data_IF_166165860935
#
_entry.id   IF_166165860935
#
_cell.length_a   1.000
_cell.length_b   1.000
_cell.length_c   1.000
_cell.angle_alpha   90.00
_cell.angle_beta   90.00
_cell.angle_gamma   90.00
#
_symmetry.space_group_name_H-M   'P 1'
#
loop_
_entity.id
_entity.type
_entity.pdbx_description
1 polymer ?
#
# COMPACT_ATOMS: atom_id res chain seq x y z
N UNK A 1 47.01 22.30 -29.68
CA UNK A 1 45.45 21.74 -29.17
C UNK A 1 44.60 22.13 -29.44
N UNK A 2 43.40 22.08 -30.01
CA UNK A 2 42.24 23.00 -30.34
C UNK A 2 41.52 23.06 -29.34
N UNK A 3 40.28 23.99 -29.38
CA UNK A 3 39.24 24.11 -28.17
C UNK A 3 38.36 22.57 -28.27
N UNK A 4 38.14 22.18 -29.40
CA UNK A 4 37.93 21.16 -29.40
C UNK A 4 37.80 19.84 -28.58
N UNK A 5 39.00 19.87 -28.62
CA UNK A 5 39.94 18.68 -27.47
C UNK A 5 39.74 18.88 -26.76
N UNK A 6 40.14 19.63 -25.83
CA UNK A 6 39.40 20.05 -24.52
C UNK A 6 37.96 20.26 -23.87
N UNK A 7 37.25 19.83 -24.67
CA UNK A 7 35.81 19.88 -24.55
C UNK A 7 35.42 18.71 -24.65
N UNK A 8 36.02 17.95 -25.49
CA UNK A 8 36.18 16.53 -26.04
C UNK A 8 36.38 15.77 -24.21
N UNK A 9 37.35 16.05 -24.17
CA UNK A 9 38.09 15.32 -22.85
C UNK A 9 36.95 15.90 -21.34
N UNK A 10 36.61 16.72 -21.78
CA UNK A 10 35.33 17.35 -20.53
C UNK A 10 33.97 16.80 -20.37
N UNK A 11 34.06 16.12 -21.76
CA UNK A 11 32.42 15.26 -22.16
C UNK A 11 32.60 14.01 -22.04
N UNK A 12 34.08 13.92 -22.08
CA UNK A 12 34.26 11.81 -21.86
C UNK A 12 34.20 11.93 -19.70
N UNK A 13 34.68 12.64 -19.60
CA UNK A 13 34.83 12.85 -17.86
C UNK A 13 34.03 12.57 -17.50
N UNK A 14 32.69 13.90 -17.64
CA UNK A 14 31.40 13.63 -17.75
C UNK A 14 30.77 12.30 -17.47
N UNK A 15 30.76 11.51 -19.27
CA UNK A 15 31.11 10.40 -19.35
C UNK A 15 30.69 9.08 -18.38
N UNK A 16 31.68 9.71 -18.36
CA UNK A 16 32.53 8.42 -16.85
C UNK A 16 31.84 8.32 -15.70
N UNK A 17 31.79 9.68 -15.41
CA UNK A 17 31.23 10.25 -13.96
C UNK A 17 29.75 9.62 -13.96
N UNK A 18 29.04 9.17 -15.09
CA UNK A 18 27.06 8.90 -15.39
C UNK A 18 27.51 7.59 -15.21
N UNK A 19 28.26 6.60 -15.64
CA UNK A 19 28.78 5.64 -15.97
C UNK A 19 28.81 4.99 -14.72
N UNK A 20 29.74 5.16 -13.64
CA UNK A 20 29.66 5.19 -12.42
C UNK A 20 28.67 5.21 -11.64
N UNK A 21 27.84 6.36 -11.57
CA UNK A 21 26.73 6.57 -10.82
C UNK A 21 25.34 5.35 -11.22
N UNK A 22 25.92 5.22 -12.69
CA UNK A 22 24.34 4.16 -12.70
C UNK A 22 25.05 2.71 -13.03
N UNK A 23 26.40 2.18 -12.56
CA UNK A 23 26.49 0.88 -12.13
C UNK A 23 26.27 0.65 -10.56
N UNK A 24 26.42 2.05 -9.88
CA UNK A 24 26.47 2.35 -7.92
C UNK A 24 24.70 2.24 -8.19
N UNK A 25 24.01 2.81 -8.87
CA UNK A 25 22.26 2.42 -8.54
C UNK A 25 21.69 1.28 -9.02
N UNK A 26 22.37 0.47 -10.37
CA UNK A 26 22.07 -1.14 -10.48
C UNK A 26 22.82 -1.81 -9.54
N UNK A 27 23.73 -1.71 -8.96
CA UNK A 27 23.99 -2.46 -7.61
C UNK A 27 23.17 -2.72 -6.40
N UNK A 28 22.75 -1.24 -6.23
CA UNK A 28 21.71 -1.06 -5.16
C UNK A 28 20.76 -1.98 -5.17
N UNK A 29 19.84 -1.51 -6.53
CA UNK A 29 18.84 -2.31 -6.98
C UNK A 29 18.97 -3.34 -6.99
N UNK A 30 19.86 -4.22 -7.43
CA UNK A 30 20.10 -5.61 -7.33
C UNK A 30 19.89 -5.73 -5.99
N UNK A 31 20.83 -5.27 -4.86
CA UNK A 31 21.02 -5.89 -3.95
C UNK A 31 19.52 -5.57 -3.08
N UNK A 32 19.15 -4.67 -3.18
CA UNK A 32 17.27 -4.37 -2.98
C UNK A 32 16.21 -5.30 -3.20
N UNK A 33 16.83 -5.67 -4.52
CA UNK A 33 15.80 -6.84 -4.70
C UNK A 33 15.75 -8.66 -4.28
N UNK A 34 17.37 -8.62 -4.07
CA UNK A 34 17.86 -10.04 -3.21
C UNK A 34 17.66 -9.64 -1.64
N UNK A 35 17.30 -8.73 -1.36
CA UNK A 35 16.86 -8.37 0.35
C UNK A 35 15.38 -8.76 0.05
N UNK A 36 15.00 -8.17 -0.64
CA UNK A 36 13.51 -8.47 -0.64
C UNK A 36 12.87 -9.61 -0.50
N UNK A 37 13.24 -10.15 -1.83
CA UNK A 37 12.93 -12.03 -1.93
C UNK A 37 13.27 -12.71 -1.00
N UNK A 38 14.64 -12.23 0.20
CA UNK A 38 14.80 -13.19 1.07
C UNK A 38 14.23 -12.74 2.62
N UNK A 39 13.64 -11.34 2.53
CA UNK A 39 12.26 -11.24 3.07
C UNK A 39 11.00 -12.07 3.29
N UNK A 40 10.63 -12.21 1.78
CA UNK A 40 9.66 -12.75 1.66
C UNK A 40 9.81 -14.28 2.14
N UNK A 41 11.50 -15.00 1.45
CA UNK A 41 11.15 -16.07 1.59
C UNK A 41 11.22 -16.99 2.70
N UNK A 42 11.81 -15.73 4.12
CA UNK A 42 11.45 -16.39 5.50
C UNK A 42 10.11 -16.10 5.81
N UNK A 43 9.23 -15.20 5.72
CA UNK A 43 8.14 -14.79 5.71
C UNK A 43 7.23 -15.85 5.27
N UNK A 44 7.31 -16.51 4.47
CA UNK A 44 6.91 -18.15 4.18
C UNK A 44 7.02 -19.21 4.78
N UNK A 45 8.71 -19.27 4.81
CA UNK A 45 9.21 -20.44 6.46
C UNK A 45 8.04 -20.40 7.51
N UNK A 46 8.35 -18.92 7.91
CA UNK A 46 7.70 -18.74 9.37
C UNK A 46 6.51 -18.99 9.66
N UNK A 47 5.15 -18.72 8.07
CA UNK A 47 4.10 -18.83 8.00
C UNK A 47 4.06 -20.36 7.89
N UNK A 48 4.92 -21.54 7.19
CA UNK A 48 5.15 -22.72 7.53
C UNK A 48 4.66 -23.49 8.72
N UNK A 49 6.00 -22.79 9.01
CA UNK A 49 5.96 -22.89 11.13
C UNK A 49 4.91 -22.81 11.33
N UNK A 50 4.03 -21.75 11.23
CA UNK A 50 3.12 -21.56 12.45
C UNK A 50 1.79 -22.47 11.71
N UNK A 51 1.69 -23.19 10.43
CA UNK A 51 0.37 -23.67 10.28
C UNK A 51 1.02 -25.28 10.88
N UNK A 52 1.89 -25.31 10.91
CA UNK A 52 2.55 -27.00 11.37
C UNK A 52 2.01 -27.02 12.90
N UNK A 53 2.65 -26.05 13.26
CA UNK A 53 2.38 -25.95 15.41
C UNK A 53 0.75 -25.97 15.45
N UNK A 54 0.09 -25.32 14.64
CA UNK A 54 -1.43 -24.83 14.65
C UNK A 54 -2.25 -26.43 14.48
N UNK A 55 -1.55 -26.83 13.20
CA UNK A 55 -2.24 -28.61 12.66
C UNK A 55 -1.91 -29.63 14.20
N UNK A 56 -0.80 -29.41 14.48
CA UNK A 56 -0.30 -30.10 15.68
C UNK A 56 -0.97 -29.85 17.12
N UNK A 57 -1.25 -28.65 17.34
CA UNK A 57 -2.06 -28.49 18.53
C UNK A 57 -3.72 -29.03 17.71
N UNK A 58 -4.38 -28.72 17.20
CA UNK A 58 -5.69 -29.24 16.57
C UNK A 58 -5.61 -30.65 17.22
N UNK A 59 -4.60 -31.74 16.73
CA UNK A 59 -4.41 -33.09 17.03
C UNK A 59 -3.86 -33.33 18.49
N UNK A 60 -3.67 -32.39 18.94
CA UNK A 60 -3.63 -32.84 20.53
C UNK A 60 -4.81 -32.44 21.34
N UNK A 61 -5.45 -31.48 20.68
CA UNK A 61 -6.85 -31.25 21.44
C UNK A 61 -7.94 -32.71 21.57
N UNK A 62 -8.07 -33.26 19.93
CA UNK A 62 -8.76 -34.62 20.11
C UNK A 62 -8.60 -35.66 20.61
N UNK A 63 -7.46 -35.68 21.21
CA UNK A 63 -7.22 -36.75 21.85
C UNK A 63 -7.51 -36.87 23.34
N UNK A 64 -7.96 -35.58 24.10
CA UNK A 64 -8.26 -34.99 25.20
C UNK A 64 -9.43 -35.00 25.67
N UNK A 65 -10.44 -35.50 24.47
CA UNK A 65 -11.70 -35.30 25.03
C UNK A 65 -12.46 -36.21 25.71
N UNK A 66 -12.17 -36.77 26.67
CA UNK A 66 -13.21 -37.83 27.19
C UNK A 66 -14.35 -37.95 27.73
N UNK A 67 -15.59 -37.73 27.05
CA UNK A 67 -16.94 -37.62 27.69
C UNK A 67 -18.31 -37.82 27.08
N UNK A 68 -18.88 -39.27 27.64
CA UNK A 68 -20.30 -39.09 26.50
C UNK A 68 -21.21 -39.18 27.86
N UNK A 69 -22.23 -38.05 26.44
CA UNK A 69 -23.52 -38.03 27.46
C UNK A 69 -24.78 -36.77 26.39
N UNK A 70 -25.98 -37.93 25.95
CA UNK A 70 -26.59 -37.35 25.74
C UNK A 70 -26.54 -36.41 23.95
N UNK A 71 -27.72 -36.74 23.30
CA UNK A 71 -28.79 -36.99 23.26
C UNK A 71 -30.05 -35.63 22.93
N UNK A 72 -30.62 -36.22 21.84
CA UNK A 72 -31.22 -34.69 21.26
C UNK A 72 -31.54 -34.81 19.91
N UNK A 73 -32.06 -35.61 19.51
CA UNK A 73 -32.75 -35.87 18.20
C UNK A 73 -34.12 -34.90 18.10
N UNK A 74 -34.23 -33.89 17.52
CA UNK A 74 -35.42 -32.96 17.06
C UNK A 74 -35.11 -32.75 15.08
N UNK A 75 -36.20 -33.34 14.98
CA UNK A 75 -36.30 -32.77 13.04
C UNK A 75 -36.87 -31.32 12.96
N UNK A 76 -36.80 -29.97 11.57
CA UNK A 76 -37.17 -29.39 11.44
C UNK A 76 -36.57 -28.37 10.45
N UNK A 77 -36.89 -29.18 9.06
CA UNK A 77 -37.75 -28.20 8.45
C UNK A 77 -37.41 -27.54 7.26
N UNK A 78 -37.42 -28.04 5.86
CA UNK A 78 -36.31 -27.21 5.18
C UNK A 78 -37.03 -25.74 4.50
N UNK A 79 -36.05 -24.57 4.51
CA UNK A 79 -36.46 -23.22 3.78
C UNK A 79 -35.65 -22.78 3.60
N UNK A 80 -35.34 -22.95 1.67
CA UNK A 80 -34.37 -22.39 0.61
C UNK A 80 -34.79 -21.08 0.62
N UNK A 81 -34.15 -19.76 1.34
CA UNK A 81 -34.25 -19.29 0.14
C UNK A 81 -33.20 -18.43 -1.33
N UNK A 82 -33.90 -18.89 -2.60
CA UNK A 82 -33.16 -18.42 -3.71
C UNK A 82 -33.61 -17.06 -3.89
N UNK A 83 -32.58 -16.48 -3.89
CA UNK A 83 -32.50 -15.05 -3.63
C UNK A 83 -31.12 -14.11 -3.35
N UNK A 84 -30.71 -13.45 -4.68
CA UNK A 84 -29.13 -12.88 -4.91
C UNK A 84 -28.10 -12.67 -4.42
N UNK A 85 -27.20 -13.81 -5.07
CA UNK A 85 -25.70 -14.12 -4.72
C UNK A 85 -25.02 -12.67 -4.81
N UNK A 86 -25.36 -11.52 -5.68
CA UNK A 86 -24.84 -10.31 -5.25
C UNK A 86 -24.83 -9.17 -4.18
N UNK A 87 -25.85 -9.50 -3.39
CA UNK A 87 -25.69 -8.80 -2.17
C UNK A 87 -25.14 -9.11 -1.02
N UNK A 88 -24.91 -10.67 -0.92
CA UNK A 88 -23.96 -10.90 -0.04
C UNK A 88 -22.49 -10.83 0.28
N UNK A 89 -22.10 -10.60 -0.84
CA UNK A 89 -20.67 -10.22 -1.46
C UNK A 89 -20.58 -8.44 -1.12
N UNK A 90 -21.35 -8.03 -0.90
CA UNK A 90 -21.46 -6.69 -0.78
C UNK A 90 -21.26 -5.98 0.72
N UNK A 91 -22.40 -6.98 1.17
CA UNK A 91 -22.26 -6.91 2.93
C UNK A 91 -21.02 -7.92 3.58
N UNK A 92 -20.44 -8.35 3.21
CA UNK A 92 -19.46 -8.97 3.57
C UNK A 92 -17.97 -8.14 3.54
N UNK A 93 -17.78 -7.23 2.45
CA UNK A 93 -16.81 -5.89 2.24
C UNK A 93 -16.88 -5.14 2.95
N UNK A 94 -18.06 -4.53 3.37
CA UNK A 94 -18.64 -3.72 4.31
C UNK A 94 -18.63 -4.23 5.59
N UNK A 95 -18.67 -5.24 6.25
CA UNK A 95 -18.35 -6.21 7.55
C UNK A 95 -16.86 -5.98 7.65
N UNK A 96 -15.80 -5.94 6.45
CA UNK A 96 -14.44 -6.42 7.11
C UNK A 96 -13.50 -4.89 7.08
N UNK A 97 -14.77 -3.96 6.69
CA UNK A 97 -13.96 -2.40 6.68
C UNK A 97 -14.25 -1.87 7.59
N UNK A 98 -15.61 -2.21 8.62
CA UNK A 98 -15.44 -1.38 10.01
C UNK A 98 -14.79 -2.11 11.41
N UNK A 99 -14.18 -3.30 11.04
CA UNK A 99 -13.13 -4.17 12.08
C UNK A 99 -11.84 -3.34 11.71
N UNK A 100 -11.06 -2.50 10.96
CA UNK A 100 -10.00 -2.09 10.88
C UNK A 100 -9.85 -0.54 11.67
N UNK A 101 -11.14 0.09 11.80
CA UNK A 101 -11.37 1.28 12.12
C UNK A 101 -10.81 1.45 14.11
N UNK A 102 -11.53 0.48 14.70
CA UNK A 102 -11.57 0.32 15.68
C UNK A 102 -10.29 -0.07 16.84
N UNK A 103 -9.35 -0.42 15.86
CA UNK A 103 -7.66 -0.81 16.37
C UNK A 103 -6.90 0.12 16.77
N UNK A 104 -7.69 1.58 16.05
CA UNK A 104 -6.98 2.61 15.95
C UNK A 104 -6.84 3.56 17.20
N UNK A 105 -8.05 3.80 18.03
CA UNK A 105 -7.84 4.42 19.52
C UNK A 105 -7.43 3.70 20.77
N UNK A 106 -6.04 4.13 20.80
CA UNK A 106 -5.41 3.90 21.92
C UNK A 106 -4.05 4.70 22.23
N UNK A 107 -3.80 5.88 22.74
CA UNK A 107 -3.27 6.85 23.85
C UNK A 107 -1.90 6.95 23.46
N UNK A 108 -1.93 8.47 22.82
CA UNK A 108 -1.57 9.39 23.94
C UNK A 108 0.17 10.12 24.11
N UNK A 109 0.52 10.88 23.64
CA UNK A 109 1.15 11.94 25.24
C UNK A 109 2.54 11.27 24.82
N UNK A 110 3.33 12.85 24.05
CA UNK A 110 4.71 13.56 24.56
C UNK A 110 6.00 13.80 23.76
N UNK A 111 5.57 15.07 23.24
CA UNK A 111 6.64 15.81 23.68
C UNK A 111 6.88 17.50 22.56
N UNK A 112 7.13 18.22 23.40
CA UNK A 112 7.20 19.80 22.38
C UNK A 112 8.91 19.61 22.55
N UNK A 113 8.94 19.42 20.97
CA UNK A 113 10.16 19.57 20.56
C UNK A 113 10.32 20.36 19.07
N UNK A 114 11.08 21.83 19.75
CA UNK A 114 11.16 22.89 18.33
C UNK A 114 12.56 22.22 18.11
N UNK A 115 12.45 22.48 16.46
CA UNK A 115 13.39 22.60 15.24
C UNK A 115 13.90 21.31 14.66
N UNK A 116 13.29 20.89 13.87
CA UNK A 116 14.15 20.08 12.72
C UNK A 116 12.93 20.16 11.62
N UNK A 117 14.35 20.03 10.50
CA UNK A 117 13.85 20.44 9.09
C UNK A 117 13.36 18.84 8.53
N UNK A 118 11.63 18.45 8.55
CA UNK A 118 11.04 17.67 8.61
C UNK A 118 10.26 17.30 7.69
N UNK A 119 9.98 16.32 6.61
CA UNK A 119 8.79 16.02 6.38
C UNK A 119 7.62 16.73 5.35
N UNK A 120 8.14 16.34 4.31
CA UNK A 120 6.76 16.70 3.16
C UNK A 120 5.97 15.88 3.01
N UNK A 121 4.90 16.22 4.19
CA UNK A 121 3.41 15.25 3.79
C UNK A 121 2.42 16.39 3.27
N UNK A 122 1.21 15.55 3.15
CA UNK A 122 0.50 16.37 1.93
C UNK A 122 -0.62 16.96 3.33
N UNK A 123 -1.04 17.91 2.98
CA UNK A 123 -2.10 18.35 3.97
C UNK A 123 -3.51 17.54 3.46
N UNK A 124 -3.80 17.12 4.72
CA UNK A 124 -5.14 15.73 4.61
C UNK A 124 -6.67 17.24 4.17
N UNK A 125 -6.27 18.57 4.62
CA UNK A 125 -7.59 18.84 4.15
C UNK A 125 -7.49 19.51 2.95
N UNK A 126 -6.47 19.92 2.42
CA UNK A 126 -6.21 19.77 0.80
C UNK A 126 -6.78 18.71 -0.12
N UNK A 127 -5.82 17.62 1.13
CA UNK A 127 -6.65 16.13 -0.14
C UNK A 127 -8.05 15.72 0.37
N UNK A 128 -8.67 15.93 1.19
CA UNK A 128 -10.14 16.19 1.36
C UNK A 128 -10.91 17.14 0.31
N UNK A 129 -11.02 18.36 0.15
CA UNK A 129 -11.22 19.04 -0.90
C UNK A 129 -11.23 18.92 -2.12
N UNK A 130 -10.06 18.09 -2.76
CA UNK A 130 -9.67 17.26 -3.80
C UNK A 130 -10.64 16.29 -3.99
N UNK A 131 -10.87 15.41 -3.02
CA UNK A 131 -11.78 13.74 -3.07
C UNK A 131 -12.90 14.85 -3.38
N UNK A 132 -13.27 15.22 -2.31
CA UNK A 132 -14.53 16.04 -2.16
C UNK A 132 -15.37 16.44 -3.56
N UNK A 133 -14.06 17.38 -4.43
CA UNK A 133 -14.29 17.37 -6.24
C UNK A 133 -14.44 15.90 -6.66
N UNK A 134 -14.22 15.17 -6.55
CA UNK A 134 -14.32 14.21 -7.43
C UNK A 134 -13.28 13.44 -7.89
N UNK A 135 -11.76 13.98 -7.76
CA UNK A 135 -10.36 13.69 -7.26
C UNK A 135 -9.99 12.09 -6.95
N UNK A 136 -9.23 11.29 -7.31
CA UNK A 136 -8.55 10.34 -6.85
C UNK A 136 -7.72 10.70 -6.06
N UNK A 137 -7.62 10.08 -4.44
CA UNK A 137 -6.82 10.33 -2.97
C UNK A 137 -5.45 10.48 -3.65
N UNK A 138 -4.87 8.95 -4.62
CA UNK A 138 -3.40 9.18 -4.70
C UNK A 138 -3.05 10.17 -6.23
N UNK A 139 -3.80 11.18 -6.40
CA UNK A 139 -3.76 12.01 -7.26
C UNK A 139 -3.21 13.50 -6.73
N UNK A 140 -4.83 13.28 -6.06
CA UNK A 140 -5.02 14.73 -4.72
C UNK A 140 -3.78 14.61 -3.75
N UNK A 141 -3.11 13.54 -3.52
CA UNK A 141 -1.89 13.58 -2.44
C UNK A 141 -0.50 14.22 -3.35
N UNK A 142 -0.36 14.14 -4.54
CA UNK A 142 0.53 14.56 -5.47
C UNK A 142 0.24 15.51 -5.72
N UNK A 143 -0.80 16.38 -5.92
CA UNK A 143 -1.03 17.83 -5.85
C UNK A 143 -0.92 18.43 -5.19
N UNK A 144 -1.29 18.56 -3.55
CA UNK A 144 -1.06 18.76 -2.19
C UNK A 144 1.10 18.94 -2.34
N UNK A 145 1.18 18.04 -2.45
CA UNK A 145 2.98 17.96 -2.70
C UNK A 145 3.63 18.82 -3.62
N UNK A 146 2.67 18.89 -5.06
CA UNK A 146 3.46 19.46 -5.92
C UNK A 146 3.19 21.26 -5.91
N UNK A 147 2.16 21.12 -5.02
CA UNK A 147 1.74 23.00 -4.74
C UNK A 147 2.65 23.60 -3.07
N UNK A 148 3.27 22.92 -2.79
CA UNK A 148 4.08 22.73 -1.40
C UNK A 148 2.37 23.28 -0.49
N UNK A 149 1.52 22.15 -0.62
CA UNK A 149 0.22 22.79 0.92
C UNK A 149 0.18 24.06 0.68
N UNK A 150 -0.27 24.67 -0.90
CA UNK A 150 -0.07 26.30 -0.57
C UNK A 150 -1.28 26.51 -0.54
N UNK A 151 -2.52 26.09 -1.27
CA UNK A 151 -3.95 25.93 -1.42
C UNK A 151 -4.61 24.62 -1.93
N UNK A 152 -6.27 24.59 -1.63
CA UNK A 152 -6.82 23.83 -2.43
C UNK A 152 -7.00 24.20 -3.53
N UNK A 153 -6.97 25.16 -3.89
CA UNK A 153 -7.59 25.65 -5.22
C UNK A 153 -6.02 25.67 -6.31
N UNK A 154 -5.19 25.99 -5.83
CA UNK A 154 -3.71 25.96 -6.59
C UNK A 154 -3.54 23.93 -7.14
N UNK A 155 -3.47 23.41 -5.73
CA UNK A 155 -3.78 21.74 -6.12
C UNK A 155 -4.87 21.10 -6.70
N UNK A 156 -6.05 21.90 -6.79
CA UNK A 156 -7.32 21.48 -8.19
C UNK A 156 -6.51 21.86 -9.34
N UNK A 157 -5.88 23.22 -10.00
CA UNK A 157 -5.33 24.10 -10.88
C UNK A 157 -4.05 23.00 -11.12
N UNK A 158 -3.54 22.15 -10.51
CA UNK A 158 -2.39 21.64 -11.08
C UNK A 158 -2.90 20.02 -11.36
N UNK A 159 -4.07 19.49 -10.48
CA UNK A 159 -4.45 18.04 -11.29
C UNK A 159 -5.19 18.72 -12.16
N UNK A 160 -6.01 19.72 -12.72
CA UNK A 160 -6.65 19.60 -14.03
C UNK A 160 -5.58 19.75 -15.10
N UNK A 161 -4.60 20.18 -15.20
CA UNK A 161 -3.37 20.16 -15.79
C UNK A 161 -2.28 19.10 -16.59
N UNK A 162 -2.91 18.37 -15.55
CA UNK A 162 -2.20 16.83 -15.37
C UNK A 162 -3.38 15.86 -15.51
N UNK A 163 -4.59 16.59 -15.80
CA UNK A 163 -5.69 15.40 -16.18
C UNK A 163 -6.28 15.59 -17.43
N UNK A 164 -5.39 16.27 -18.51
CA UNK A 164 -5.63 16.63 -19.64
C UNK A 164 -4.91 15.41 -20.64
N UNK A 165 -3.60 15.34 -20.14
CA UNK A 165 -3.21 14.14 -20.36
C UNK A 165 -3.34 12.52 -20.58
N UNK A 166 -4.31 12.31 -19.49
CA UNK A 166 -5.08 10.92 -19.63
C UNK A 166 -6.17 10.37 -20.27
N UNK A 167 -7.02 11.38 -20.69
CA UNK A 167 -7.93 11.21 -21.48
C UNK A 167 -7.84 11.03 -23.26
N UNK A 168 -6.43 11.73 -23.40
CA UNK A 168 -5.86 11.59 -24.95
C UNK A 168 -5.37 9.83 -25.54
N UNK A 169 -6.21 8.95 -24.95
CA UNK A 169 -5.75 7.51 -25.01
C UNK A 169 -7.04 7.01 -25.66
N UNK A 170 -7.71 6.86 -26.84
CA UNK A 170 -8.59 6.23 -27.69
C UNK A 170 -8.21 4.82 -27.05
N UNK A 171 -9.07 3.88 -26.57
CA UNK A 171 -9.21 2.54 -25.91
C UNK A 171 -8.98 1.18 -27.41
N UNK A 172 -8.16 0.87 -27.68
CA UNK A 172 -8.20 -0.47 -28.77
C UNK A 172 -9.21 -1.17 -28.96
N UNK A 173 -10.69 -0.56 -29.78
CA UNK A 173 -11.33 -1.87 -29.63
C UNK A 173 -11.56 -3.71 -30.17
#
# INVERSE_FOLDING_TARGET
MSKAEFNLGREEQRRAQRERLQSYASDEQSRLERETVSRHLKEQSDLQRALSLSRLEQQSSSRGGGGPGGGGTSSGHAAAPGGDSDEELLAALEASKQEAEARAGGASSGSLGSGERGSGEADDAIIAHLIGMGFPLPLSRRAALAVANRSAEAAAEWVLMQGDAKLARPGPA
#
